data_IF_131007045258
#
_entry.id   IF_131007045258
#
_cell.length_a   1.000
_cell.length_b   1.000
_cell.length_c   1.000
_cell.angle_alpha   90.00
_cell.angle_beta   90.00
_cell.angle_gamma   90.00
#
_symmetry.space_group_name_H-M   'P 1'
#
loop_
_entity.id
_entity.type
_entity.pdbx_description
1 polymer ?
#
# COMPACT_ATOMS: atom_id res chain seq x y z
N UNK A 1 48.88 23.17 -11.76
CA UNK A 1 47.06 22.24 -11.34
C UNK A 1 46.15 23.25 -11.15
N UNK A 2 45.19 23.46 -11.93
CA UNK A 2 43.84 23.76 -11.48
C UNK A 2 43.08 22.73 -11.36
N UNK A 3 42.48 23.18 -9.64
CA UNK A 3 41.04 22.34 -9.53
C UNK A 3 40.31 22.81 -10.66
N UNK A 4 39.36 21.74 -11.08
CA UNK A 4 37.71 22.53 -11.68
C UNK A 4 36.61 22.92 -10.78
N UNK A 5 36.08 24.06 -11.05
CA UNK A 5 35.20 24.15 -9.98
C UNK A 5 33.70 23.69 -9.70
N UNK A 6 33.35 23.35 -8.54
CA UNK A 6 32.53 22.44 -8.05
C UNK A 6 30.98 23.18 -8.04
N UNK A 7 30.37 22.25 -8.40
CA UNK A 7 28.98 23.09 -8.95
C UNK A 7 27.89 22.64 -7.66
N UNK A 8 27.95 24.00 -6.34
CA UNK A 8 27.12 23.91 -5.92
C UNK A 8 25.76 24.32 -6.05
N UNK A 9 24.52 23.40 -5.98
CA UNK A 9 23.19 23.61 -6.00
C UNK A 9 22.79 24.26 -4.72
N UNK A 10 22.08 25.42 -4.55
CA UNK A 10 21.18 25.54 -3.68
C UNK A 10 19.73 26.19 -3.71
N UNK A 11 18.60 25.85 -3.30
CA UNK A 11 17.50 26.24 -3.32
C UNK A 11 16.35 27.10 -1.95
N UNK A 12 16.30 27.84 -2.72
CA UNK A 12 15.38 28.95 -1.56
C UNK A 12 13.96 29.16 -1.93
N UNK A 13 13.59 28.70 -0.97
CA UNK A 13 12.09 28.84 -0.73
C UNK A 13 11.15 29.98 -0.23
N UNK A 14 10.06 30.87 -0.97
CA UNK A 14 9.50 32.19 -0.30
C UNK A 14 8.07 31.52 -0.64
N UNK A 15 7.35 31.75 1.13
CA UNK A 15 5.87 31.26 1.68
C UNK A 15 5.47 32.70 1.22
N UNK A 16 3.87 32.77 1.36
CA UNK A 16 3.21 33.81 1.04
C UNK A 16 3.20 35.13 2.42
N UNK A 17 3.69 34.53 3.41
CA UNK A 17 3.96 35.27 5.09
C UNK A 17 5.69 35.61 5.56
N UNK A 18 6.44 35.76 4.25
CA UNK A 18 7.56 35.66 4.56
C UNK A 18 8.58 35.07 5.32
N UNK A 19 8.18 34.20 5.55
CA UNK A 19 9.42 32.92 6.49
C UNK A 19 10.19 32.43 5.13
N UNK A 20 11.63 32.20 5.34
CA UNK A 20 12.80 31.60 4.03
C UNK A 20 12.93 30.71 5.61
N UNK A 21 13.48 29.47 4.50
CA UNK A 21 14.35 28.45 4.68
C UNK A 21 14.66 27.96 4.30
N UNK A 22 16.38 27.30 4.82
CA UNK A 22 17.68 26.50 3.80
C UNK A 22 17.83 25.05 4.16
N UNK A 23 17.71 24.89 2.97
CA UNK A 23 18.21 22.93 3.15
C UNK A 23 19.65 22.98 2.77
N UNK A 24 20.23 21.88 3.29
CA UNK A 24 21.93 21.95 3.35
C UNK A 24 22.01 21.26 2.15
N UNK A 25 23.59 21.03 1.50
CA UNK A 25 23.18 20.86 0.36
C UNK A 25 24.31 19.23 0.84
N UNK A 26 24.18 18.74 -0.84
CA UNK A 26 24.40 17.11 -0.95
C UNK A 26 25.78 17.27 -1.92
N UNK A 27 26.73 16.61 -1.84
CA UNK A 27 28.19 16.34 -2.12
C UNK A 27 28.24 14.75 -2.91
N UNK A 28 28.19 14.73 -3.99
CA UNK A 28 28.35 13.56 -4.81
C UNK A 28 29.74 13.55 -5.11
N UNK A 29 30.85 12.27 -5.08
CA UNK A 29 32.28 12.09 -5.86
C UNK A 29 31.72 11.29 -7.04
N UNK A 30 32.69 11.78 -7.78
CA UNK A 30 32.73 11.13 -9.50
C UNK A 30 32.62 9.52 -9.61
N UNK A 31 31.66 9.53 -10.21
CA UNK A 31 31.40 8.74 -11.89
C UNK A 31 30.20 8.55 -12.27
N UNK A 32 29.62 8.44 -13.35
CA UNK A 32 28.35 8.32 -14.40
C UNK A 32 27.63 9.63 -13.82
N UNK A 33 28.46 10.66 -15.21
CA UNK A 33 27.30 11.74 -15.60
C UNK A 33 26.13 11.45 -16.44
N UNK A 34 26.06 10.91 -17.07
CA UNK A 34 24.83 11.03 -17.78
C UNK A 34 23.48 9.75 -17.28
N UNK A 35 23.58 8.89 -16.41
CA UNK A 35 22.47 8.38 -16.12
C UNK A 35 21.75 8.88 -14.35
N UNK A 36 22.71 9.51 -13.75
CA UNK A 36 22.61 10.35 -12.67
C UNK A 36 21.32 11.99 -12.83
N UNK A 37 22.24 12.53 -13.46
CA UNK A 37 21.22 13.66 -14.18
C UNK A 37 19.88 13.35 -14.59
N UNK A 38 19.42 12.60 -14.76
CA UNK A 38 18.30 11.40 -15.52
C UNK A 38 17.45 11.53 -14.79
N UNK A 39 18.05 10.69 -13.46
CA UNK A 39 17.15 10.39 -12.14
C UNK A 39 17.24 11.13 -10.93
N UNK A 40 17.81 12.08 -10.93
CA UNK A 40 17.83 13.48 -10.72
C UNK A 40 16.39 14.31 -10.79
N UNK A 41 16.83 14.52 -11.74
CA UNK A 41 15.19 15.51 -12.56
C UNK A 41 14.19 14.63 -12.56
N UNK A 42 14.22 13.55 -13.13
CA UNK A 42 13.01 12.67 -12.24
C UNK A 42 12.47 12.95 -11.20
N UNK A 43 13.15 12.67 -9.77
CA UNK A 43 13.16 12.65 -8.41
C UNK A 43 12.50 14.04 -8.00
N UNK A 44 13.48 15.27 -8.66
CA UNK A 44 13.04 16.71 -8.22
C UNK A 44 11.78 17.07 -9.30
N UNK A 45 11.46 16.68 -10.38
CA UNK A 45 10.09 16.63 -10.78
C UNK A 45 8.74 15.99 -10.26
N UNK A 46 9.21 14.55 -9.12
CA UNK A 46 8.14 14.43 -9.10
C UNK A 46 8.11 14.91 -7.39
N UNK A 47 8.99 15.43 -6.76
CA UNK A 47 8.43 16.38 -5.49
C UNK A 47 7.85 17.31 -5.06
N UNK A 48 7.93 18.41 -6.37
CA UNK A 48 7.93 19.54 -6.56
C UNK A 48 6.24 19.84 -6.83
N UNK A 49 5.37 18.79 -6.97
CA UNK A 49 3.99 18.69 -6.66
C UNK A 49 3.13 19.18 -5.37
N UNK A 50 2.49 20.10 -5.55
CA UNK A 50 1.36 20.55 -4.61
C UNK A 50 0.51 20.61 -4.78
N UNK A 51 -1.15 20.31 -4.06
CA UNK A 51 -2.03 20.40 -4.04
C UNK A 51 -2.74 22.03 -3.88
N UNK A 52 -2.73 22.80 -4.75
CA UNK A 52 -3.47 24.02 -4.60
C UNK A 52 -4.50 24.28 -4.87
N UNK A 53 -5.81 24.89 -4.26
CA UNK A 53 -7.03 25.12 -4.96
C UNK A 53 -7.58 23.84 -6.46
N UNK A 54 -6.91 22.74 -6.43
CA UNK A 54 -7.35 21.83 -7.35
C UNK A 54 -6.79 21.76 -8.54
N UNK A 55 -5.57 22.23 -8.71
CA UNK A 55 -4.91 22.63 -10.01
C UNK A 55 -3.77 22.25 -9.47
N UNK A 56 -2.53 21.51 -10.51
CA UNK A 56 -1.32 21.33 -10.04
C UNK A 56 -0.33 22.45 -10.93
N UNK A 57 0.54 22.94 -10.34
CA UNK A 57 1.59 24.01 -10.42
C UNK A 57 2.66 23.68 -10.05
N UNK A 58 4.05 23.64 -11.38
CA UNK A 58 4.92 24.00 -10.79
C UNK A 58 6.26 24.79 -11.74
N UNK A 59 7.01 25.26 -10.75
CA UNK A 59 7.72 25.71 -11.48
C UNK A 59 8.87 26.11 -11.14
N UNK A 60 9.86 26.00 -11.97
CA UNK A 60 11.44 25.23 -12.26
C UNK A 60 12.15 26.72 -13.07
N UNK A 61 12.76 27.04 -12.30
CA UNK A 61 13.92 28.39 -12.53
C UNK A 61 15.33 27.56 -12.88
N UNK A 62 15.93 27.27 -13.79
CA UNK A 62 17.59 27.24 -14.38
C UNK A 62 18.24 28.41 -14.45
N UNK A 63 19.05 28.40 -13.61
CA UNK A 63 20.59 29.43 -13.56
C UNK A 63 21.53 28.80 -14.34
N UNK A 64 21.82 29.28 -15.43
CA UNK A 64 23.10 28.65 -16.11
C UNK A 64 24.26 30.02 -15.52
N UNK A 65 25.07 29.28 -15.79
CA UNK A 65 26.58 29.70 -14.97
C UNK A 65 27.11 31.13 -15.83
N UNK A 66 26.06 31.95 -16.50
CA UNK A 66 26.16 33.01 -16.63
C UNK A 66 25.22 34.32 -16.48
N UNK A 67 24.59 34.23 -15.59
CA UNK A 67 23.64 34.48 -14.17
C UNK A 67 22.62 35.59 -15.16
N UNK A 68 21.99 35.31 -16.53
CA UNK A 68 20.59 35.69 -16.98
C UNK A 68 19.55 34.70 -16.53
N UNK A 69 18.56 35.37 -15.95
CA UNK A 69 16.87 34.60 -15.86
C UNK A 69 16.20 35.08 -17.16
N UNK A 70 15.96 34.19 -17.63
CA UNK A 70 14.89 33.95 -18.36
C UNK A 70 13.84 33.17 -17.96
N UNK A 71 12.45 34.04 -18.27
CA UNK A 71 11.14 33.86 -17.54
C UNK A 71 10.22 33.52 -18.70
N UNK A 72 10.14 31.68 -18.64
CA UNK A 72 9.24 31.30 -20.02
C UNK A 72 7.54 30.45 -18.95
N UNK A 73 6.94 31.52 -19.82
CA UNK A 73 5.58 30.87 -19.38
C UNK A 73 5.31 29.54 -20.40
N UNK A 74 4.40 28.50 -19.86
CA UNK A 74 4.16 27.12 -20.70
C UNK A 74 2.46 28.02 -20.32
N UNK A 75 1.66 27.98 -21.57
CA UNK A 75 0.45 27.77 -21.65
C UNK A 75 0.20 26.74 -22.27
N UNK A 76 -1.07 26.24 -22.11
CA UNK A 76 -1.24 24.81 -22.22
C UNK A 76 -2.06 24.84 -23.53
N UNK A 77 -1.23 23.82 -24.66
CA UNK A 77 -1.65 24.22 -25.62
C UNK A 77 -0.80 22.91 -26.76
N UNK A 78 -1.41 21.65 -27.39
CA UNK A 78 -0.93 20.73 -28.00
C UNK A 78 -0.39 21.97 -29.31
N UNK A 79 0.80 20.83 -29.36
CA UNK A 79 1.77 22.05 -30.79
C UNK A 79 2.22 20.60 -31.35
N UNK A 80 1.97 20.46 -32.40
CA UNK A 80 2.67 19.65 -33.33
C UNK A 80 4.30 19.61 -33.48
N UNK A 81 5.27 19.29 -33.38
CA UNK A 81 6.59 19.46 -33.51
C UNK A 81 6.77 19.28 -35.32
N UNK A 82 7.16 20.39 -35.71
CA UNK A 82 8.00 20.23 -37.30
C UNK A 82 9.04 19.81 -37.12
N UNK A 83 9.39 19.30 -38.38
CA UNK A 83 11.00 19.19 -38.47
C UNK A 83 12.03 19.51 -39.09
N UNK A 84 12.20 20.62 -38.75
CA UNK A 84 12.68 21.75 -39.06
C UNK A 84 13.31 22.60 -37.88
N UNK A 85 14.99 21.79 -37.36
CA UNK A 85 15.84 22.67 -36.50
C UNK A 85 16.78 21.35 -35.86
N UNK A 86 17.06 20.76 -36.78
CA UNK A 86 18.48 19.81 -36.54
C UNK A 86 19.68 20.10 -37.46
N UNK A 87 19.56 21.51 -38.04
CA UNK A 87 21.65 21.51 -38.46
C UNK A 87 21.79 22.90 -37.53
N UNK A 88 22.56 22.41 -36.68
CA UNK A 88 24.37 23.23 -36.45
C UNK A 88 24.36 22.63 -35.20
N UNK A 89 25.33 21.17 -35.33
CA UNK A 89 26.07 20.73 -34.18
C UNK A 89 27.58 19.83 -35.25
N UNK A 90 28.49 20.14 -36.27
CA UNK A 90 29.54 19.26 -36.29
C UNK A 90 30.31 20.13 -37.10
N UNK A 91 31.36 21.65 -36.48
CA UNK A 91 32.70 21.94 -37.28
C UNK A 91 33.53 22.03 -35.85
N UNK A 92 34.86 21.32 -35.97
CA UNK A 92 35.86 21.67 -35.71
C UNK A 92 36.56 19.78 -35.24
N UNK A 93 37.38 19.76 -36.01
CA UNK A 93 38.67 19.22 -36.19
C UNK A 93 39.09 18.07 -37.17
N UNK A 94 39.93 19.01 -37.91
CA UNK A 94 41.07 18.46 -38.89
C UNK A 94 42.59 19.02 -38.19
N UNK A 95 43.46 17.67 -38.15
CA UNK A 95 44.00 17.21 -39.91
C UNK A 95 44.91 16.60 -39.68
N UNK A 96 45.32 16.14 -40.65
CA UNK A 96 47.41 15.21 -40.84
C UNK A 96 47.02 13.92 -40.27
N UNK A 97 47.36 12.55 -41.69
CA UNK A 97 48.23 12.48 -42.70
C UNK A 97 48.03 11.64 -43.82
N UNK A 98 48.32 11.85 -45.04
CA UNK A 98 48.61 11.24 -45.76
C UNK A 98 48.23 10.11 -46.32
N UNK A 99 48.53 8.75 -47.40
CA UNK A 99 48.54 9.02 -48.92
C UNK A 99 47.86 7.90 -49.51
N UNK A 100 47.36 7.95 -51.07
CA UNK A 100 46.28 7.73 -51.99
C UNK A 100 46.73 6.08 -52.82
N UNK A 101 45.59 5.29 -52.79
CA UNK A 101 45.30 4.77 -53.86
C UNK A 101 43.98 3.79 -54.36
N UNK A 102 43.46 3.85 -55.58
CA UNK A 102 42.67 2.41 -55.93
C UNK A 102 41.08 2.83 -55.75
N UNK A 103 40.63 3.13 -57.01
CA UNK A 103 39.59 2.64 -57.78
C UNK A 103 38.22 1.79 -56.92
N UNK A 104 37.27 2.22 -57.38
CA UNK A 104 35.74 2.33 -56.32
C UNK A 104 34.75 0.31 -57.42
N UNK A 105 34.63 -0.10 -56.52
CA UNK A 105 33.55 -1.27 -56.63
C UNK A 105 32.26 -1.07 -55.96
N UNK A 106 31.10 -0.74 -56.97
CA UNK A 106 29.45 -0.77 -56.43
C UNK A 106 29.35 -2.21 -56.26
N UNK A 107 28.74 -2.11 -54.52
CA UNK A 107 28.13 -3.28 -54.00
C UNK A 107 26.47 -2.75 -53.65
N UNK A 108 25.74 -3.26 -54.29
CA UNK A 108 24.34 -3.14 -53.58
C UNK A 108 23.99 -3.54 -52.26
N UNK A 109 23.33 -3.28 -51.63
CA UNK A 109 22.67 -3.32 -50.46
C UNK A 109 21.38 -2.73 -50.21
N UNK A 110 20.74 -3.94 -50.40
CA UNK A 110 19.05 -4.56 -50.34
C UNK A 110 18.76 -3.25 -49.02
N UNK A 111 17.45 -2.54 -49.43
CA UNK A 111 16.71 -2.33 -48.79
C UNK A 111 15.93 -3.32 -47.34
N UNK A 112 16.54 -3.41 -46.31
CA UNK A 112 15.88 -3.98 -45.18
C UNK A 112 15.16 -3.25 -44.36
N UNK A 113 14.03 -2.78 -44.71
CA UNK A 113 12.86 -2.65 -43.70
C UNK A 113 13.23 -3.08 -42.36
N UNK A 114 13.39 -2.10 -41.77
CA UNK A 114 13.23 -1.63 -40.13
C UNK A 114 12.15 -2.04 -39.66
N UNK A 115 11.51 -2.82 -39.72
CA UNK A 115 10.22 -2.73 -38.75
C UNK A 115 10.16 -2.21 -37.32
N UNK A 116 9.78 -1.09 -37.40
CA UNK A 116 9.37 -0.38 -35.49
C UNK A 116 8.75 -1.19 -35.31
N UNK A 117 9.49 -1.94 -34.54
CA UNK A 117 8.49 -2.78 -33.14
C UNK A 117 8.05 -1.84 -32.21
N UNK A 118 7.01 -0.85 -33.03
CA UNK A 118 6.41 0.27 -31.51
C UNK A 118 6.37 -1.00 -30.40
N UNK A 119 7.18 -0.47 -29.61
CA UNK A 119 7.31 -0.59 -28.34
C UNK A 119 5.59 -0.01 -27.77
N UNK A 120 4.20 -1.03 -27.79
CA UNK A 120 3.44 -0.83 -27.49
C UNK A 120 3.58 -1.04 -26.00
N UNK A 121 4.34 -0.34 -25.09
CA UNK A 121 4.09 0.24 -23.57
C UNK A 121 2.32 0.26 -23.69
N UNK A 122 1.86 -0.91 -23.35
CA UNK A 122 0.55 -1.53 -23.01
C UNK A 122 0.33 -0.21 -21.88
N UNK A 123 -0.84 0.13 -22.22
CA UNK A 123 -2.21 1.21 -20.89
C UNK A 123 -1.67 -0.27 -20.12
N UNK A 124 -0.86 -0.65 -19.16
CA UNK A 124 -0.72 -1.55 -17.95
C UNK A 124 -0.73 -0.44 -16.71
N UNK A 125 -0.25 1.30 -16.73
CA UNK A 125 -0.31 2.01 -16.22
C UNK A 125 -2.49 2.20 -15.62
N UNK A 126 -3.14 1.76 -14.42
CA UNK A 126 -4.19 2.62 -13.86
C UNK A 126 -5.07 1.69 -13.77
N UNK A 127 -4.77 0.49 -13.16
CA UNK A 127 -5.55 -0.25 -11.94
C UNK A 127 -4.69 -0.13 -10.50
N UNK A 128 -4.77 0.48 -9.38
CA UNK A 128 -4.12 0.52 -8.45
C UNK A 128 -4.33 -0.64 -7.54
N UNK A 129 -5.16 -1.72 -7.87
CA UNK A 129 -5.58 -2.84 -7.62
C UNK A 129 -5.22 -3.99 -8.61
N UNK A 130 -4.85 -5.16 -8.54
CA UNK A 130 -5.32 -6.27 -9.29
C UNK A 130 -6.37 -7.18 -8.64
N UNK A 131 -7.14 -7.73 -10.02
CA UNK A 131 -8.04 -8.61 -9.98
C UNK A 131 -7.84 -9.59 -8.44
N UNK A 132 -8.59 -9.54 -7.52
CA UNK A 132 -8.68 -10.76 -6.06
C UNK A 132 -9.41 -12.01 -7.01
N UNK A 133 -9.11 -13.10 -6.02
CA UNK A 133 -9.84 -13.98 -5.80
C UNK A 133 -10.77 -14.37 -5.18
N UNK A 134 -11.44 -13.24 -4.91
CA UNK A 134 -12.59 -13.19 -3.66
C UNK A 134 -13.67 -12.18 -3.94
N UNK A 135 -14.47 -11.76 -3.92
CA UNK A 135 -15.47 -10.76 -3.95
C UNK A 135 -15.27 -10.10 -2.67
N UNK A 136 -15.29 -10.32 -2.20
CA UNK A 136 -15.49 -9.80 -0.78
C UNK A 136 -14.02 -10.49 0.48
N UNK A 137 -13.71 -9.29 1.18
CA UNK A 137 -12.85 -10.48 2.24
C UNK A 137 -13.53 -9.75 3.70
N UNK A 138 -13.60 -10.93 4.52
CA UNK A 138 -14.59 -10.60 5.68
C UNK A 138 -13.14 -10.28 7.12
N UNK A 139 -12.67 -9.20 7.41
CA UNK A 139 -12.35 -8.96 8.03
C UNK A 139 -12.46 -9.05 10.06
N UNK A 140 -11.87 -10.03 10.65
CA UNK A 140 -12.34 -10.35 12.10
C UNK A 140 -11.03 -10.50 13.13
N UNK A 141 -11.41 -10.17 14.14
CA UNK A 141 -10.46 -9.81 15.52
C UNK A 141 -11.32 -10.10 16.38
N UNK A 142 -11.13 -11.10 17.33
CA UNK A 142 -12.08 -10.91 18.70
C UNK A 142 -11.23 -10.43 19.69
N UNK A 143 -12.15 -10.01 20.81
CA UNK A 143 -11.90 -9.97 22.20
C UNK A 143 -12.37 -10.82 22.71
N UNK A 144 -11.55 -11.28 23.86
CA UNK A 144 -12.02 -12.12 24.89
C UNK A 144 -11.51 -11.71 26.19
N UNK A 145 -12.69 -12.82 26.94
CA UNK A 145 -12.16 -12.55 28.74
C UNK A 145 -10.73 -13.31 28.72
N UNK A 146 -9.94 -13.03 29.43
CA UNK A 146 -8.47 -13.04 29.64
C UNK A 146 -7.85 -12.36 31.03
N UNK A 147 -6.72 -13.29 31.74
CA UNK A 147 -6.00 -12.40 32.88
C UNK A 147 -5.00 -13.37 32.45
N UNK A 148 -4.08 -12.97 34.19
CA UNK A 148 -2.93 -13.30 34.13
C UNK A 148 -2.11 -13.82 35.21
N UNK A 149 -2.57 -15.25 35.60
CA UNK A 149 -2.33 -16.22 34.66
C UNK A 149 -3.66 -16.26 33.65
N UNK A 150 -3.74 -16.70 32.68
CA UNK A 150 -4.49 -16.99 31.82
C UNK A 150 -5.81 -17.75 32.42
N UNK A 151 -7.13 -17.13 32.58
CA UNK A 151 -8.46 -17.69 32.74
C UNK A 151 -8.84 -19.19 31.71
N UNK A 152 -9.69 -19.90 32.26
CA UNK A 152 -10.35 -20.77 31.15
C UNK A 152 -11.62 -20.83 31.61
N UNK A 153 -12.60 -21.36 30.91
CA UNK A 153 -12.45 -21.12 29.48
C UNK A 153 -12.27 -19.55 28.97
N UNK A 154 -11.74 -19.22 27.99
CA UNK A 154 -11.70 -17.74 27.63
C UNK A 154 -13.30 -18.09 27.32
N UNK A 155 -13.88 -16.57 26.94
CA UNK A 155 -15.11 -16.47 26.49
C UNK A 155 -14.96 -15.09 25.71
N UNK A 156 -15.02 -14.99 24.27
CA UNK A 156 -15.65 -13.83 23.32
C UNK A 156 -16.55 -13.20 23.78
N UNK A 157 -15.74 -11.75 23.57
CA UNK A 157 -16.36 -10.92 24.38
C UNK A 157 -16.84 -9.24 23.28
N UNK A 158 -15.98 -9.26 22.34
CA UNK A 158 -16.06 -8.58 21.41
C UNK A 158 -15.99 -9.64 20.03
N UNK A 159 -17.24 -8.83 18.87
CA UNK A 159 -17.32 -9.94 18.14
C UNK A 159 -17.60 -8.61 16.75
N UNK A 160 -16.63 -8.32 16.15
CA UNK A 160 -16.68 -7.38 14.61
C UNK A 160 -16.39 -7.95 13.56
N UNK A 161 -16.71 -7.66 12.11
CA UNK A 161 -16.33 -8.33 10.94
C UNK A 161 -16.71 -7.06 10.21
N UNK A 162 -15.25 -6.78 9.74
CA UNK A 162 -15.83 -5.93 8.07
C UNK A 162 -15.89 -6.28 6.98
N UNK A 163 -16.72 -6.50 5.94
CA UNK A 163 -17.49 -6.71 4.59
C UNK A 163 -16.23 -5.88 3.95
N UNK A 164 -14.63 -5.76 3.10
CA UNK A 164 -14.53 -5.47 2.43
C UNK A 164 -14.32 -5.57 1.29
N UNK A 165 -14.72 -4.74 0.11
CA UNK A 165 -14.88 -5.05 -1.05
C UNK A 165 -13.35 -5.20 -1.81
N UNK A 166 -13.43 -6.50 -2.14
CA UNK A 166 -12.46 -7.76 -3.15
C UNK A 166 -12.12 -7.02 -3.80
N UNK A 167 -11.93 -5.85 -4.79
CA UNK A 167 -11.40 -5.20 -5.89
C UNK A 167 -10.95 -4.39 -5.31
N UNK A 168 -11.18 -3.12 -4.28
CA UNK A 168 -10.78 -2.06 -3.99
C UNK A 168 -10.27 -2.02 -2.02
N UNK A 169 -10.74 -2.99 -1.37
CA UNK A 169 -10.52 -2.80 0.33
C UNK A 169 -11.11 -2.14 0.80
N UNK A 170 -11.91 -1.26 0.15
CA UNK A 170 -13.07 -0.58 1.20
C UNK A 170 -13.89 -1.19 1.67
N UNK A 171 -14.42 -0.26 3.40
CA UNK A 171 -15.06 -0.93 4.01
C UNK A 171 -16.89 -0.61 3.42
N UNK A 172 -17.56 -2.01 3.00
CA UNK A 172 -18.56 -1.55 2.36
C UNK A 172 -20.10 -1.91 3.46
N UNK A 173 -19.69 -2.98 4.61
CA UNK A 173 -20.81 -2.96 5.47
C UNK A 173 -20.07 -3.59 7.09
N UNK A 174 -20.39 -3.36 7.97
CA UNK A 174 -19.78 -3.73 9.48
C UNK A 174 -20.79 -4.50 10.56
N UNK A 175 -20.25 -5.53 11.07
CA UNK A 175 -20.64 -6.23 11.91
C UNK A 175 -20.04 -5.94 12.98
N UNK A 176 -20.90 -5.27 14.55
CA UNK A 176 -20.16 -5.31 15.61
C UNK A 176 -20.93 -5.12 16.80
N UNK A 177 -20.80 -6.65 17.62
CA UNK A 177 -21.61 -6.68 18.82
C UNK A 177 -20.11 -6.93 19.76
N UNK A 178 -20.77 -6.68 21.20
CA UNK A 178 -20.36 -6.85 22.20
C UNK A 178 -21.17 -8.18 22.43
N UNK A 179 -20.35 -9.58 23.45
CA UNK A 179 -21.09 -10.51 23.76
C UNK A 179 -20.90 -10.73 25.29
N UNK A 180 -22.01 -10.54 25.99
CA UNK A 180 -22.15 -11.04 27.46
C UNK A 180 -21.61 -12.90 27.62
N UNK A 181 -20.42 -12.40 28.13
CA UNK A 181 -19.33 -14.16 29.03
C UNK A 181 -20.94 -14.54 30.01
N UNK A 182 -20.40 -16.01 30.40
CA UNK A 182 -21.32 -16.69 31.03
C UNK A 182 -20.88 -17.33 32.30
N UNK A 183 -19.45 -17.42 31.98
CA UNK A 183 -18.83 -18.74 32.65
C UNK A 183 -17.80 -17.48 33.94
N UNK A 184 -17.24 -16.84 33.17
CA UNK A 184 -16.21 -15.56 34.15
C UNK A 184 -17.08 -14.49 33.29
N UNK A 185 -18.70 -13.91 33.97
CA UNK A 185 -19.02 -12.45 33.69
C UNK A 185 -18.54 -11.18 34.13
N UNK A 186 -17.91 -11.22 34.94
CA UNK A 186 -16.72 -10.39 35.89
C UNK A 186 -15.60 -9.94 35.10
N UNK A 187 -15.29 -8.94 34.01
CA UNK A 187 -14.34 -9.03 33.64
C UNK A 187 -13.15 -8.13 34.47
N UNK A 188 -11.81 -9.32 34.22
CA UNK A 188 -10.61 -9.13 35.09
C UNK A 188 -10.49 -7.62 34.94
N UNK A 189 -9.48 -7.06 35.85
CA UNK A 189 -8.37 -5.64 35.44
C UNK A 189 -7.78 -5.39 34.50
N UNK A 190 -7.21 -6.53 34.16
CA UNK A 190 -6.16 -7.47 32.94
C UNK A 190 -6.86 -7.02 31.68
N UNK A 191 -8.24 -8.11 31.70
CA UNK A 191 -8.97 -7.64 30.47
C UNK A 191 -9.51 -5.82 30.09
N UNK A 192 -9.73 -5.61 30.78
CA UNK A 192 -10.41 -4.08 31.02
C UNK A 192 -9.55 -3.31 30.57
N UNK A 193 -8.18 -3.62 31.44
CA UNK A 193 -7.01 -2.69 30.81
C UNK A 193 -6.36 -2.64 29.49
N UNK A 194 -6.16 -4.29 29.09
CA UNK A 194 -5.64 -4.93 27.79
C UNK A 194 -6.89 -4.18 26.65
N UNK A 195 -8.22 -4.89 26.62
CA UNK A 195 -8.82 -4.72 25.81
C UNK A 195 -9.48 -2.91 25.32
N UNK A 196 -9.80 -2.42 26.79
CA UNK A 196 -10.49 -0.81 26.98
C UNK A 196 -12.08 -1.11 26.88
N UNK A 197 -12.41 -2.48 26.79
CA UNK A 197 -13.90 -2.71 26.95
C UNK A 197 -14.11 -3.01 28.72
N UNK A 198 -14.80 -2.37 29.39
CA UNK A 198 -15.82 -1.77 30.48
C UNK A 198 -16.59 -2.94 30.28
N UNK A 199 -17.09 -3.52 31.86
CA UNK A 199 -18.12 -4.56 32.22
C UNK A 199 -19.69 -4.21 31.87
N UNK A 200 -19.96 -2.73 31.95
CA UNK A 200 -20.62 -2.14 31.36
C UNK A 200 -20.97 -2.34 29.91
N UNK A 201 -20.15 -2.68 28.96
CA UNK A 201 -20.12 -3.11 27.58
C UNK A 201 -20.79 -4.17 27.40
N UNK A 202 -20.13 -5.09 28.10
CA UNK A 202 -20.45 -6.67 28.24
C UNK A 202 -22.11 -7.02 28.73
N UNK A 203 -22.37 -6.49 30.08
CA UNK A 203 -23.74 -6.71 30.47
C UNK A 203 -24.80 -6.13 29.72
N UNK A 204 -25.93 -7.31 29.91
CA UNK A 204 -27.35 -7.08 28.70
C UNK A 204 -26.89 -7.24 27.53
N UNK A 205 -26.06 -7.54 27.31
CA UNK A 205 -25.15 -8.46 25.68
C UNK A 205 -25.97 -9.56 25.19
N UNK A 206 -26.29 -9.86 23.99
CA UNK A 206 -26.55 -11.03 23.66
C UNK A 206 -25.46 -12.03 23.81
N UNK A 207 -25.96 -13.33 24.44
CA UNK A 207 -24.74 -14.58 24.35
C UNK A 207 -23.98 -14.99 23.23
N UNK A 208 -23.08 -15.52 23.19
CA UNK A 208 -22.15 -15.53 22.07
C UNK A 208 -23.26 -16.60 21.13
N UNK A 209 -24.03 -17.36 21.59
CA UNK A 209 -25.34 -18.66 20.35
C UNK A 209 -25.96 -17.08 19.93
N UNK A 210 -26.63 -16.12 20.36
CA UNK A 210 -27.47 -15.25 19.83
C UNK A 210 -26.86 -14.40 19.08
N UNK A 211 -25.76 -13.71 19.50
CA UNK A 211 -24.44 -13.51 18.44
C UNK A 211 -24.07 -14.19 16.89
N UNK A 212 -23.41 -15.29 17.28
CA UNK A 212 -23.55 -16.06 15.48
C UNK A 212 -24.66 -16.05 15.06
N UNK A 213 -26.22 -16.05 15.41
CA UNK A 213 -27.57 -16.33 15.11
C UNK A 213 -27.51 -15.06 14.17
N UNK A 214 -26.96 -13.81 14.52
CA UNK A 214 -26.97 -12.35 14.14
C UNK A 214 -26.14 -12.31 12.89
N UNK A 215 -24.84 -13.05 12.91
CA UNK A 215 -24.01 -13.09 12.20
C UNK A 215 -24.38 -13.96 10.86
N UNK A 216 -25.19 -14.73 11.14
CA UNK A 216 -25.83 -15.41 10.04
C UNK A 216 -26.90 -14.61 9.04
N UNK A 217 -27.33 -13.90 10.07
CA UNK A 217 -28.81 -13.16 9.48
C UNK A 217 -27.52 -12.04 8.43
N UNK A 218 -26.24 -11.21 9.08
CA UNK A 218 -26.02 -10.45 8.85
C UNK A 218 -25.21 -10.77 7.54
N UNK A 219 -24.77 -12.22 7.53
CA UNK A 219 -24.16 -12.60 6.41
C UNK A 219 -24.96 -12.88 5.13
N UNK A 220 -26.16 -13.34 5.14
CA UNK A 220 -27.39 -13.55 4.52
C UNK A 220 -27.68 -12.45 3.48
N UNK A 221 -27.88 -11.37 4.43
CA UNK A 221 -28.66 -9.89 4.06
C UNK A 221 -27.62 -9.13 3.36
N UNK A 222 -25.80 -9.76 3.41
CA UNK A 222 -25.07 -8.86 2.94
C UNK A 222 -24.75 -9.41 1.16
N UNK A 223 -25.55 -11.15 1.21
CA UNK A 223 -25.74 -12.03 -0.33
C UNK A 223 -24.22 -12.53 0.39
N UNK A 224 -23.90 -12.96 0.99
CA UNK A 224 -22.61 -13.97 1.01
C UNK A 224 -22.88 -15.43 1.49
N UNK A 225 -23.85 -15.34 1.58
CA UNK A 225 -24.55 -16.80 1.43
C UNK A 225 -24.72 -17.53 0.23
N UNK A 226 -25.30 -16.78 -0.94
CA UNK A 226 -25.11 -16.88 -2.20
C UNK A 226 -23.89 -17.80 -3.12
N UNK A 227 -23.89 -19.10 -3.14
CA UNK A 227 -23.06 -20.49 -3.96
C UNK A 227 -22.18 -19.31 -4.70
N UNK A 228 -22.22 -18.33 -5.40
CA UNK A 228 -21.68 -17.41 -6.72
C UNK A 228 -20.83 -16.03 -6.02
N UNK A 229 -21.44 -15.82 -4.65
CA UNK A 229 -20.54 -14.59 -4.10
C UNK A 229 -19.22 -15.72 -3.08
N UNK A 230 -18.16 -15.37 -3.28
CA UNK A 230 -16.77 -15.91 -3.13
C UNK A 230 -16.66 -14.88 -2.30
N UNK A 231 -16.37 -15.23 -0.83
CA UNK A 231 -15.62 -14.51 0.49
C UNK A 231 -14.74 -15.35 1.37
N UNK A 232 -14.32 -14.46 1.48
CA UNK A 232 -12.81 -14.87 2.89
C UNK A 232 -12.79 -14.55 4.34
N UNK A 233 -12.51 -15.70 5.42
CA UNK A 233 -12.19 -14.24 6.95
C UNK A 233 -10.70 -14.07 6.47
N UNK A 234 -10.56 -12.81 6.89
CA UNK A 234 -8.79 -12.05 7.42
C UNK A 234 -8.90 -12.06 8.78
N UNK A 235 -8.15 -12.96 8.78
CA UNK A 235 -7.48 -12.39 10.75
C UNK A 235 -6.20 -11.86 11.30
N UNK A 236 -5.75 -11.48 11.99
CA UNK A 236 -4.23 -11.38 12.49
C UNK A 236 -3.69 -12.00 13.41
N UNK A 237 -3.12 -13.34 12.81
CA UNK A 237 -2.91 -14.39 13.33
C UNK A 237 -4.21 -15.61 13.02
N UNK A 238 -3.56 -17.22 13.69
CA UNK A 238 -4.23 -18.30 13.27
C UNK A 238 -5.32 -18.39 14.78
N UNK A 239 -4.70 -17.51 16.10
CA UNK A 239 -5.81 -17.74 17.14
C UNK A 239 -7.22 -17.59 17.11
N UNK A 240 -8.13 -16.69 15.95
CA UNK A 240 -9.19 -16.81 16.62
C UNK A 240 -10.69 -17.65 15.83
N UNK A 241 -9.78 -18.14 14.38
CA UNK A 241 -10.59 -19.03 13.85
C UNK A 241 -10.35 -20.53 13.93
N UNK A 242 -8.65 -20.69 14.61
CA UNK A 242 -8.13 -21.86 14.70
C UNK A 242 -8.60 -22.57 16.18
N UNK A 243 -8.87 -21.34 17.62
CA UNK A 243 -8.51 -21.95 18.72
C UNK A 243 -9.61 -21.65 19.49
N UNK A 244 -9.97 -19.88 19.49
CA UNK A 244 -11.05 -19.07 20.36
C UNK A 244 -12.24 -19.86 20.29
N UNK A 245 -12.92 -19.07 18.59
CA UNK A 245 -14.51 -19.45 18.35
C UNK A 245 -14.46 -21.18 17.90
N UNK A 246 -14.02 -22.41 17.50
CA UNK A 246 -14.27 -23.23 17.28
C UNK A 246 -13.86 -24.10 19.22
N UNK A 247 -12.97 -23.21 20.17
CA UNK A 247 -12.78 -24.06 21.60
C UNK A 247 -14.24 -23.69 21.62
N UNK A 248 -15.02 -22.48 21.93
CA UNK A 248 -15.94 -22.02 22.62
C UNK A 248 -17.27 -22.42 21.81
N UNK A 249 -17.19 -22.74 20.77
CA UNK A 249 -18.54 -22.96 19.88
C UNK A 249 -18.52 -24.83 20.98
N UNK A 250 -17.39 -25.66 20.84
CA UNK A 250 -17.01 -26.82 21.59
C UNK A 250 -17.83 -27.21 22.71
N UNK A 251 -16.85 -25.72 23.36
CA UNK A 251 -17.32 -26.08 24.85
C UNK A 251 -19.00 -25.78 25.26
N UNK A 252 -19.95 -24.70 24.13
CA UNK A 252 -21.30 -25.24 24.73
C UNK A 252 -21.78 -25.71 23.49
N UNK A 253 -21.29 -26.88 23.18
CA UNK A 253 -22.10 -27.44 22.01
C UNK A 253 -23.01 -27.14 20.84
N UNK A 254 -22.00 -26.28 20.23
CA UNK A 254 -22.77 -25.04 19.06
C UNK A 254 -21.93 -25.60 17.95
N UNK A 255 -22.39 -25.61 16.89
CA UNK A 255 -21.83 -25.91 15.62
C UNK A 255 -21.53 -24.57 15.42
N UNK A 256 -19.64 -24.69 14.57
CA UNK A 256 -18.92 -23.64 13.75
C UNK A 256 -19.65 -23.41 12.25
N UNK A 257 -20.12 -22.34 11.39
CA UNK A 257 -20.28 -22.75 10.56
C UNK A 257 -19.37 -22.51 9.29
N UNK A 258 -19.54 -22.88 8.45
CA UNK A 258 -18.83 -23.50 7.26
C UNK A 258 -17.79 -22.77 6.95
N UNK A 259 -18.84 -20.93 6.65
CA UNK A 259 -17.58 -19.78 6.20
C UNK A 259 -16.40 -19.49 7.48
N UNK A 260 -16.52 -20.18 8.47
CA UNK A 260 -15.43 -20.15 9.61
C UNK A 260 -14.32 -20.48 9.10
N UNK A 261 -14.65 -21.70 8.64
CA UNK A 261 -13.87 -23.15 8.01
C UNK A 261 -12.60 -22.37 7.16
N UNK A 262 -12.27 -21.27 6.57
CA UNK A 262 -11.55 -20.86 5.79
C UNK A 262 -11.26 -19.63 6.27
N UNK A 263 -9.80 -19.28 6.16
CA UNK A 263 -9.20 -17.78 6.39
C UNK A 263 -8.24 -17.37 6.08
N UNK A 264 -8.00 -16.38 5.95
CA UNK A 264 -6.01 -15.66 5.78
C UNK A 264 -5.45 -15.29 6.38
N UNK A 265 -4.47 -15.56 7.57
CA UNK A 265 -3.75 -14.86 8.63
C UNK A 265 -2.66 -13.80 7.97
N UNK A 266 -3.28 -12.79 8.25
CA UNK A 266 -2.90 -11.20 7.75
C UNK A 266 -1.08 -11.81 7.96
N UNK A 267 -0.92 -12.16 9.09
CA UNK A 267 1.00 -12.51 9.41
C UNK A 267 1.24 -13.29 8.24
N UNK A 268 0.79 -13.83 8.02
CA UNK A 268 1.49 -14.79 6.78
C UNK A 268 1.59 -14.27 5.48
N UNK A 269 0.31 -13.41 5.10
CA UNK A 269 0.49 -12.96 3.45
C UNK A 269 1.08 -11.47 4.02
N UNK A 270 1.73 -10.82 4.36
CA UNK A 270 2.61 -10.05 4.94
C UNK A 270 3.65 -10.51 5.09
N UNK A 271 4.07 -11.41 5.20
CA UNK A 271 5.57 -12.26 5.59
C UNK A 271 5.72 -12.69 4.19
N UNK A 272 5.08 -13.15 3.44
CA UNK A 272 5.21 -13.45 2.10
C UNK A 272 5.33 -11.96 1.13
N UNK A 273 4.36 -11.24 1.54
CA UNK A 273 5.06 -9.72 0.72
C UNK A 273 6.00 -8.69 0.89
N UNK A 274 6.27 -8.93 1.74
CA UNK A 274 7.21 -8.22 2.95
C UNK A 274 8.79 -8.83 2.91
N UNK A 275 8.91 -10.12 2.60
CA UNK A 275 9.97 -11.00 3.18
C UNK A 275 10.41 -11.10 4.52
N UNK A 276 9.74 -10.26 5.58
CA UNK A 276 9.84 -10.57 6.98
C UNK A 276 8.66 -10.88 8.17
N UNK A 277 8.90 -11.53 9.06
CA UNK A 277 7.46 -12.29 9.75
C UNK A 277 7.38 -10.93 10.63
N UNK A 278 6.23 -10.47 10.98
CA UNK A 278 5.67 -9.49 11.55
C UNK A 278 5.25 -10.15 13.36
N UNK A 279 6.10 -10.26 14.16
CA UNK A 279 6.59 -10.74 15.51
C UNK A 279 5.31 -10.12 15.84
N UNK A 280 5.07 -8.91 16.47
CA UNK A 280 4.32 -7.98 17.12
C UNK A 280 2.73 -7.82 16.41
N UNK A 281 2.53 -8.56 15.48
CA UNK A 281 1.39 -8.36 14.50
C UNK A 281 1.01 -7.00 13.94
N UNK A 282 -0.15 -6.52 14.30
CA UNK A 282 -0.64 -5.37 13.54
C UNK A 282 0.50 -4.25 13.68
N UNK A 283 1.41 -3.92 15.17
CA UNK A 283 2.25 -2.75 15.13
C UNK A 283 3.32 -2.88 14.03
N UNK A 284 4.10 -4.37 14.44
CA UNK A 284 5.15 -4.81 13.00
C UNK A 284 4.75 -4.45 11.62
N UNK A 285 3.28 -4.89 11.02
CA UNK A 285 2.83 -4.73 9.96
C UNK A 285 2.74 -3.23 9.32
N UNK A 286 2.36 -2.17 10.61
CA UNK A 286 2.07 -0.67 10.41
C UNK A 286 3.19 -0.07 10.12
N UNK A 287 4.52 -0.22 11.16
CA UNK A 287 5.66 0.26 11.30
C UNK A 287 6.04 -0.47 9.65
N UNK A 288 6.30 -1.49 9.37
CA UNK A 288 6.81 -1.63 8.05
C UNK A 288 5.98 -1.00 6.98
N UNK A 289 5.30 -0.69 7.13
CA UNK A 289 4.07 -0.43 5.91
C UNK A 289 4.10 1.43 5.70
N UNK A 290 4.91 1.95 6.91
CA UNK A 290 4.58 3.49 6.97
C UNK A 290 3.30 3.67 7.21
N UNK A 291 2.32 3.35 8.38
CA UNK A 291 0.88 3.52 8.61
C UNK A 291 0.97 3.86 9.63
N UNK A 292 0.12 4.76 10.16
CA UNK A 292 -0.32 5.22 11.45
C UNK A 292 -1.19 3.80 12.02
N UNK A 293 -1.10 3.78 13.02
CA UNK A 293 -1.87 2.82 13.56
C UNK A 293 -3.55 3.67 13.84
N UNK A 294 -4.81 2.69 13.52
CA UNK A 294 -6.22 3.68 13.76
C UNK A 294 -6.71 3.17 15.19
N UNK A 295 -6.79 4.20 15.89
CA UNK A 295 -7.87 4.15 16.85
C UNK A 295 -6.82 3.23 18.15
N UNK A 296 -7.18 2.45 19.02
CA UNK A 296 -6.95 2.09 20.28
C UNK A 296 -6.22 0.78 19.75
N UNK A 297 -5.21 -0.24 20.49
CA UNK A 297 -4.78 -1.82 20.30
C UNK A 297 -6.00 -2.15 21.14
N UNK A 298 -5.72 -3.41 20.67
CA UNK A 298 -6.49 -4.25 21.31
C UNK A 298 -7.85 -4.43 21.32
N UNK A 299 -8.56 -2.80 20.45
CA UNK A 299 -10.32 -3.06 20.55
C UNK A 299 -10.50 -3.80 19.36
N UNK A 300 -11.24 -4.98 19.01
CA UNK A 300 -11.35 -5.49 18.45
C UNK A 300 -11.71 -4.92 16.82
N UNK A 301 -13.09 -3.79 16.96
CA UNK A 301 -12.79 -3.20 15.67
C UNK A 301 -11.78 -2.03 15.16
N UNK A 302 -11.23 -1.64 15.89
CA UNK A 302 -9.83 -0.69 15.63
C UNK A 302 -9.18 -1.65 14.45
N UNK A 303 -8.76 -2.75 15.84
CA UNK A 303 -7.82 -3.82 15.07
C UNK A 303 -8.23 -4.47 13.90
N UNK A 304 -9.35 -4.50 13.50
CA UNK A 304 -9.97 -5.04 12.09
C UNK A 304 -10.10 -3.23 10.95
N UNK A 305 -10.03 -2.45 11.76
CA UNK A 305 -9.71 -1.37 10.87
C UNK A 305 -8.21 -1.51 9.85
N UNK A 306 -7.80 -1.52 11.31
CA UNK A 306 -6.27 -1.66 10.66
C UNK A 306 -5.76 -2.85 9.98
N UNK A 307 -6.73 -4.11 10.30
CA UNK A 307 -5.95 -5.64 9.24
C UNK A 307 -6.60 -4.58 7.75
N UNK A 308 -7.75 -4.40 8.20
CA UNK A 308 -8.48 -3.61 6.37
C UNK A 308 -6.97 -2.74 5.56
N UNK A 309 -6.71 -1.82 6.95
CA UNK A 309 -5.83 -0.71 5.99
C UNK A 309 -4.27 -1.28 5.40
N UNK A 310 -3.62 -2.44 6.47
CA UNK A 310 -2.81 -3.29 5.84
C UNK A 310 -3.35 -4.04 4.69
N UNK A 311 -4.34 -4.75 4.42
CA UNK A 311 -4.68 -5.05 3.48
C UNK A 311 -4.55 -4.40 1.91
N UNK A 312 -5.48 -2.57 2.42
CA UNK A 312 -5.36 -2.07 1.09
C UNK A 312 -3.96 -1.44 0.97
N UNK A 313 -3.13 -1.84 1.81
CA UNK A 313 -1.77 -0.92 1.15
C UNK A 313 -0.72 -2.17 0.36
N UNK A 314 -1.26 -3.63 0.48
CA UNK A 314 -0.78 -4.53 0.10
C UNK A 314 -0.82 -4.79 -1.02
N UNK A 315 -2.70 -4.69 -1.27
CA UNK A 315 -3.18 -4.62 -2.60
C UNK A 315 -3.03 -3.97 -3.02
N UNK A 316 -2.48 -2.04 -3.12
CA UNK A 316 -1.96 -1.37 -3.44
C UNK A 316 -0.92 -1.66 -4.40
N UNK A 317 0.01 -2.43 -3.48
CA UNK A 317 1.54 -2.85 -4.13
C UNK A 317 1.49 -4.21 -4.98
N UNK A 318 0.16 -4.77 -5.81
CA UNK A 318 -0.18 -5.47 -5.98
C UNK A 318 -0.28 -7.07 -5.72
N UNK A 319 -0.38 -7.10 -4.53
CA UNK A 319 -0.60 -7.98 -3.78
C UNK A 319 -1.82 -9.13 -3.97
N UNK A 320 -1.60 -10.19 -4.35
CA UNK A 320 -2.92 -10.78 -4.63
C UNK A 320 -2.95 -11.80 -3.40
N UNK A 321 -4.22 -11.90 -2.41
CA UNK A 321 -4.53 -12.47 -1.27
C UNK A 321 -5.01 -14.43 -1.24
N UNK A 322 -4.98 -14.90 -0.40
CA UNK A 322 -4.80 -16.51 -0.84
C UNK A 322 -5.25 -17.09 0.63
N UNK A 323 -6.05 -18.14 1.06
CA UNK A 323 -6.22 -19.24 1.44
C UNK A 323 -5.29 -19.42 2.70
N UNK A 324 -4.74 -19.06 3.32
CA UNK A 324 -3.34 -19.53 4.54
C UNK A 324 -3.80 -20.45 5.41
N UNK A 325 -5.23 -20.79 5.98
CA UNK A 325 -5.69 -21.96 6.96
C UNK A 325 -5.50 -23.35 5.96
N UNK A 326 -5.39 -24.32 7.15
CA UNK A 326 -5.08 -25.46 6.47
C UNK A 326 -6.62 -26.20 6.14
N UNK A 327 -6.86 -26.91 4.89
CA UNK A 327 -7.62 -27.48 4.63
C UNK A 327 -8.67 -28.40 6.45
N UNK A 328 -9.70 -28.16 7.02
CA UNK A 328 -10.20 -29.43 8.00
C UNK A 328 -9.74 -30.41 7.99
#
# INVERSE_FOLDING_TARGET
>A
MRKKPEAVASCTFQFPQGATYQCGGWESSERDEQNTLGLALLAFILSCWEKVEGMWRCQVTVLDASGCSMLAPLQTGAARFSSYLLSRARKVLGSHLFSPCGVPEFCSISTRKLAAHGFGASMAAMVPFPPQRYHYFLVLDFEATCDKPQIHPQEIIEFPILKLNGRTMEIESTFHMYVQPVVHPQLTPFCTELTGIIQAMVDGQPRLQQVLERVDEWMAKEGLLDPNVKSIFVTCGDWDLKVMLPGQCHYLGLPVADYFKQWINLKKAYSFAMGCWPKNGLLDMNKGLSLQHIGRPHSGIDDCKNIANIMKTLAYRGFIFKQTSKPF
#
